data_IF_116154768841
#
_entry.id   IF_116154768841
#
_cell.length_a   1.000
_cell.length_b   1.000
_cell.length_c   1.000
_cell.angle_alpha   90.00
_cell.angle_beta   90.00
_cell.angle_gamma   90.00
#
_symmetry.space_group_name_H-M   'P 1'
#
loop_
_entity.id
_entity.type
_entity.pdbx_description
1 polymer ?
#
# COMPACT_ATOMS: atom_id res chain seq x y z
N UNK A 1 -23.62 -22.12 -2.42
CA UNK A 1 -23.93 -20.54 -2.09
C UNK A 1 -22.58 -20.12 -1.26
N UNK A 2 -21.59 -20.25 -1.61
CA UNK A 2 -20.76 -19.75 -0.86
C UNK A 2 -20.26 -17.95 -1.62
N UNK A 3 -20.31 -17.30 -0.21
CA UNK A 3 -20.73 -15.79 -0.17
C UNK A 3 -19.70 -14.93 -1.46
N UNK A 4 -20.05 -14.58 -2.13
CA UNK A 4 -19.92 -13.36 -3.43
C UNK A 4 -19.93 -12.12 -2.75
N UNK A 5 -19.26 -11.94 -1.62
CA UNK A 5 -18.72 -10.64 -1.01
C UNK A 5 -17.25 -10.33 -1.52
N UNK A 6 -17.36 -8.85 -2.04
CA UNK A 6 -15.88 -7.92 -2.57
C UNK A 6 -15.61 -7.74 -0.97
N UNK A 7 -14.59 -8.61 -0.85
CA UNK A 7 -13.74 -7.84 0.72
C UNK A 7 -13.61 -6.79 0.96
N UNK A 8 -14.25 -6.06 2.05
CA UNK A 8 -14.23 -5.28 2.74
C UNK A 8 -13.14 -4.48 3.39
N UNK A 9 -12.51 -3.39 3.03
CA UNK A 9 -11.06 -3.46 3.66
C UNK A 9 -11.11 -2.67 5.13
N UNK A 10 -12.43 -2.24 5.49
CA UNK A 10 -12.86 -2.05 7.27
C UNK A 10 -13.21 -3.59 7.88
N UNK A 11 -13.74 -4.40 7.07
CA UNK A 11 -14.20 -5.75 8.01
C UNK A 11 -12.84 -6.77 7.62
N UNK A 12 -11.96 -6.25 6.83
CA UNK A 12 -10.77 -6.83 6.76
C UNK A 12 -10.20 -7.07 7.51
N UNK A 13 -9.17 -5.62 8.01
CA UNK A 13 -8.87 -4.91 8.93
C UNK A 13 -9.24 -5.48 10.44
N UNK A 14 -10.35 -4.97 10.63
CA UNK A 14 -10.97 -5.42 11.61
C UNK A 14 -11.39 -7.26 12.39
N UNK A 15 -11.32 -7.86 11.25
CA UNK A 15 -11.45 -9.66 11.16
C UNK A 15 -10.15 -9.70 11.72
N UNK A 16 -8.84 -9.05 11.51
CA UNK A 16 -7.08 -9.42 12.28
C UNK A 16 -7.29 -8.47 13.23
N UNK A 17 -7.86 -7.83 14.00
CA UNK A 17 -7.85 -7.04 15.37
C UNK A 17 -7.12 -5.89 15.01
N UNK A 18 -6.87 -5.22 13.71
CA UNK A 18 -5.93 -4.07 13.63
C UNK A 18 -7.14 -2.93 13.33
N UNK A 19 -7.06 -1.70 13.82
CA UNK A 19 -7.64 -0.56 13.54
C UNK A 19 -7.73 -0.49 12.05
N UNK A 20 -8.60 0.47 11.75
CA UNK A 20 -8.93 0.63 10.59
C UNK A 20 -8.06 2.31 9.80
N UNK A 21 -6.90 2.25 9.46
CA UNK A 21 -6.41 3.64 8.93
C UNK A 21 -7.56 4.62 8.22
N UNK A 22 -7.70 5.74 8.41
CA UNK A 22 -9.05 6.36 8.12
C UNK A 22 -8.62 6.63 6.60
N UNK A 23 -6.68 7.41 6.32
CA UNK A 23 -6.21 7.53 5.18
C UNK A 23 -6.33 6.48 4.01
N UNK A 24 -6.03 4.98 4.17
CA UNK A 24 -6.11 4.11 3.46
C UNK A 24 -7.64 4.40 3.09
N UNK A 25 -8.42 3.87 3.97
CA UNK A 25 -9.63 3.50 3.77
C UNK A 25 -10.66 4.49 2.96
N UNK A 26 -10.07 5.90 3.03
CA UNK A 26 -10.83 7.05 2.33
C UNK A 26 -10.21 6.89 1.00
N UNK A 27 -8.92 6.93 0.84
CA UNK A 27 -8.17 6.41 -0.43
C UNK A 27 -9.28 5.53 -0.91
N UNK A 28 -9.49 4.14 -0.90
CA UNK A 28 -10.13 3.35 -1.28
C UNK A 28 -11.52 3.42 -1.50
N UNK A 29 -12.08 4.40 -1.09
CA UNK A 29 -13.61 4.89 -1.00
C UNK A 29 -13.34 5.73 -2.33
N UNK A 30 -12.45 6.37 -3.23
CA UNK A 30 -12.73 7.29 -3.57
C UNK A 30 -12.63 6.70 -5.28
N UNK A 31 -14.06 6.68 -5.38
CA UNK A 31 -14.04 6.36 -6.61
C UNK A 31 -14.20 7.14 -8.15
N UNK A 32 -13.80 8.59 -7.85
CA UNK A 32 -13.44 9.36 -9.14
C UNK A 32 -12.43 9.91 -8.78
N UNK A 33 -11.81 9.65 -10.00
CA UNK A 33 -10.72 10.63 -10.98
C UNK A 33 -9.78 11.83 -10.58
N UNK A 34 -9.49 11.62 -9.07
CA UNK A 34 -8.24 12.75 -8.33
C UNK A 34 -6.83 12.02 -7.52
N UNK A 35 -7.18 11.06 -7.35
CA UNK A 35 -6.71 10.27 -6.20
C UNK A 35 -5.40 9.39 -6.58
N UNK A 36 -4.29 9.86 -7.65
CA UNK A 36 -3.27 9.19 -8.04
C UNK A 36 -2.14 8.91 -6.67
N UNK A 37 -2.50 9.81 -5.67
CA UNK A 37 -1.67 9.74 -4.44
C UNK A 37 -2.25 8.81 -3.21
N UNK A 38 -1.73 7.62 -2.31
CA UNK A 38 -2.41 7.41 -1.40
C UNK A 38 -1.73 7.93 -0.34
N UNK A 39 -1.80 8.98 0.69
CA UNK A 39 -1.11 9.14 1.50
C UNK A 39 -1.23 8.87 3.32
N UNK A 40 -0.75 8.44 3.97
CA UNK A 40 -0.84 8.35 5.59
C UNK A 40 0.38 9.23 5.89
N UNK A 41 -0.04 9.57 7.02
CA UNK A 41 1.27 10.70 7.32
C UNK A 41 0.46 10.60 9.00
N UNK A 42 1.92 10.49 9.61
CA UNK A 42 1.45 10.77 11.18
C UNK A 42 0.50 9.19 11.96
N UNK A 43 0.83 8.32 11.49
CA UNK A 43 0.20 7.04 11.68
C UNK A 43 1.29 5.35 12.25
N UNK A 44 1.10 5.40 13.45
CA UNK A 44 1.38 4.29 13.57
C UNK A 44 1.10 3.42 13.46
N UNK A 45 1.91 2.67 12.43
CA UNK A 45 0.91 1.14 12.21
C UNK A 45 1.53 0.13 13.46
N UNK A 46 0.76 -0.51 14.34
CA UNK A 46 1.11 -1.72 14.87
C UNK A 46 1.90 -2.38 13.84
N UNK A 47 2.63 -3.67 14.76
CA UNK A 47 3.26 -4.64 14.28
C UNK A 47 2.50 -6.02 13.40
N UNK A 48 2.72 -5.74 12.29
CA UNK A 48 1.93 -6.89 11.19
C UNK A 48 1.02 -6.12 10.33
N UNK A 49 0.33 -5.15 11.17
CA UNK A 49 -0.80 -3.83 10.41
C UNK A 49 -0.68 -3.43 8.92
N UNK A 50 0.97 -3.00 8.64
CA UNK A 50 1.48 -2.57 7.55
C UNK A 50 1.40 -3.50 6.78
N UNK A 51 2.21 -4.97 6.70
CA UNK A 51 1.96 -6.03 6.27
C UNK A 51 0.77 -6.07 5.80
N UNK A 52 -1.00 -6.79 6.70
CA UNK A 52 -1.67 -6.80 6.46
C UNK A 52 -2.57 -5.46 5.37
N UNK A 53 -2.15 -4.90 5.53
CA UNK A 53 -3.13 -3.77 4.41
C UNK A 53 -1.98 -3.91 3.26
N UNK A 54 -0.96 -4.43 2.80
CA UNK A 54 -0.59 -4.87 1.51
C UNK A 54 -0.90 -5.94 1.17
N UNK A 55 -1.04 -6.97 2.17
CA UNK A 55 -1.72 -8.20 2.04
C UNK A 55 -3.46 -7.94 1.40
N UNK A 56 -3.98 -6.97 1.67
CA UNK A 56 -5.17 -7.06 0.96
C UNK A 56 -5.08 -6.08 0.02
N UNK A 57 -4.35 -5.42 -0.47
CA UNK A 57 -3.98 -4.72 -1.41
C UNK A 57 -3.88 -5.84 -2.47
N UNK A 58 -2.31 -6.94 -2.33
CA UNK A 58 -2.45 -8.40 -3.15
C UNK A 58 -3.70 -9.09 -3.24
N UNK A 59 -4.41 -9.16 -2.57
CA UNK A 59 -5.71 -9.91 -2.49
C UNK A 59 -6.65 -8.98 -3.57
N UNK A 60 -6.65 -8.09 -3.83
CA UNK A 60 -7.94 -7.44 -4.16
C UNK A 60 -7.32 -7.44 -5.67
N UNK A 61 -5.62 -7.81 -6.30
CA UNK A 61 -5.08 -7.76 -7.13
C UNK A 61 -5.37 -9.31 -8.19
N UNK A 62 -5.84 -10.08 -7.63
CA UNK A 62 -6.39 -11.71 -8.08
C UNK A 62 -7.91 -10.99 -9.03
N UNK A 63 -7.35 -11.82 -10.50
CA UNK A 63 -8.24 -11.72 -11.07
C UNK A 63 -9.97 -12.67 -11.03
N UNK A 64 -9.31 -13.75 -9.93
CA UNK A 64 -10.77 -14.90 -9.42
C UNK A 64 -11.35 -14.46 -8.63
N UNK A 65 -11.21 -12.83 -8.00
CA UNK A 65 -11.99 -12.58 -6.90
C UNK A 65 -13.25 -11.35 -8.10
N UNK A 66 -14.12 -12.38 -8.33
CA UNK A 66 -15.13 -11.94 -8.84
C UNK A 66 -16.59 -10.77 -8.32
N UNK A 67 -16.65 -9.90 -9.20
CA UNK A 67 -17.77 -8.91 -9.52
C UNK A 67 -16.91 -7.31 -9.36
N UNK A 68 -17.55 -6.76 -10.05
CA UNK A 68 -17.09 -5.31 -10.39
C UNK A 68 -17.09 -4.21 -9.51
N UNK A 69 -16.78 -4.28 -8.30
CA UNK A 69 -16.24 -3.86 -7.04
C UNK A 69 -14.81 -4.21 -7.22
N UNK A 70 -14.56 -5.44 -7.85
CA UNK A 70 -12.75 -5.72 -7.43
C UNK A 70 -12.53 -4.83 -8.87
N UNK A 71 -12.68 -4.93 -9.86
CA UNK A 71 -12.38 -4.10 -10.77
C UNK A 71 -12.48 -2.81 -10.83
N UNK A 72 -13.38 -2.07 -10.09
CA UNK A 72 -13.15 -0.46 -9.79
C UNK A 72 -11.68 -0.33 -8.91
N UNK A 73 -11.74 -1.38 -7.55
CA UNK A 73 -10.75 -1.41 -6.73
C UNK A 73 -9.27 -1.56 -7.42
N UNK A 74 -9.18 -2.87 -8.52
CA UNK A 74 -8.45 -2.87 -9.06
C UNK A 74 -7.73 -1.35 -9.71
N UNK A 75 -8.55 -0.54 -10.52
CA UNK A 75 -8.05 0.42 -10.99
C UNK A 75 -7.81 1.74 -10.43
N UNK A 76 -7.79 1.42 -8.88
CA UNK A 76 -7.81 2.82 -8.09
C UNK A 76 -5.57 2.60 -7.56
N UNK A 77 -5.53 1.74 -7.50
CA UNK A 77 -4.39 1.48 -6.79
C UNK A 77 -3.00 0.94 -7.75
N UNK A 78 -3.85 0.43 -9.11
CA UNK A 78 -2.64 0.54 -10.30
C UNK A 78 -3.02 1.91 -10.72
N UNK A 79 -3.85 2.52 -10.75
CA UNK A 79 -3.57 4.26 -11.16
C UNK A 79 -2.68 4.78 -9.98
N UNK A 80 -2.03 4.62 -8.72
CA UNK A 80 -1.27 5.54 -8.13
C UNK A 80 0.22 5.34 -8.41
N UNK A 81 -0.02 7.08 -8.63
CA UNK A 81 1.60 7.94 -9.30
C UNK A 81 2.31 8.11 -7.68
N UNK A 82 1.80 8.21 -6.59
CA UNK A 82 2.21 8.67 -5.75
C UNK A 82 2.08 7.89 -4.39
N UNK A 83 2.87 7.26 -3.59
CA UNK A 83 2.64 6.81 -1.73
C UNK A 83 3.61 7.77 -1.20
N UNK A 84 2.37 8.03 -0.11
CA UNK A 84 3.75 8.45 1.01
C UNK A 84 3.10 8.02 2.17
N UNK A 85 4.05 7.60 3.36
CA UNK A 85 3.85 6.89 4.52
C UNK A 85 4.87 7.22 5.39
N UNK A 86 4.52 9.06 5.56
CA UNK A 86 5.48 9.83 6.49
C UNK A 86 5.21 9.30 7.76
N UNK A 87 6.14 9.55 8.57
CA UNK A 87 5.96 9.36 10.39
C UNK A 87 4.64 8.52 10.61
N UNK A 88 5.40 7.23 10.11
CA UNK A 88 4.25 6.15 10.16
C UNK A 88 5.27 4.75 11.29
N UNK A 89 6.29 4.94 11.62
CA UNK A 89 6.98 4.17 12.30
C UNK A 89 7.43 2.85 11.23
N UNK A 90 7.70 3.15 10.62
CA UNK A 90 7.85 1.62 9.44
C UNK A 90 8.69 1.09 10.20
N UNK A 91 9.46 0.00 9.53
CA UNK A 91 10.52 -0.51 9.89
C UNK A 91 10.79 -1.08 8.76
N UNK A 92 12.23 -1.90 8.49
CA UNK A 92 12.81 -2.95 7.92
C UNK A 92 11.90 -4.06 7.22
N UNK A 93 10.93 -4.47 8.27
CA UNK A 93 9.95 -5.87 8.11
C UNK A 93 9.07 -4.95 7.14
N UNK A 94 8.59 -3.52 7.38
CA UNK A 94 7.59 -2.84 6.65
C UNK A 94 7.70 -2.67 5.52
N UNK A 95 9.37 -2.35 4.92
CA UNK A 95 9.96 -2.12 3.95
C UNK A 95 9.88 -3.46 3.16
N UNK A 96 10.28 -4.05 3.85
CA UNK A 96 10.28 -5.53 2.62
C UNK A 96 8.37 -6.25 2.44
N UNK A 97 7.68 -5.70 3.35
CA UNK A 97 6.25 -6.28 3.11
C UNK A 97 5.57 -5.50 1.91
N UNK A 98 6.23 -4.12 1.61
CA UNK A 98 5.84 -3.12 0.64
C UNK A 98 6.89 -3.17 -0.82
N UNK A 99 8.45 -3.58 -0.55
CA UNK A 99 8.88 -3.79 -1.44
C UNK A 99 8.55 -5.53 -2.66
N UNK A 100 7.74 -6.51 -1.85
CA UNK A 100 7.67 -7.56 -2.40
C UNK A 100 6.30 -7.53 -3.27
N UNK A 101 5.58 -6.06 -3.15
CA UNK A 101 4.35 -6.06 -3.56
C UNK A 101 4.35 -4.82 -4.57
N UNK A 102 5.60 -4.25 -4.45
CA UNK A 102 5.85 -2.96 -5.28
C UNK A 102 5.10 -2.90 -7.04
N UNK A 103 5.53 -4.38 -7.55
CA UNK A 103 4.49 -4.37 -8.86
C UNK A 103 3.46 -4.58 -9.35
N UNK A 104 2.40 -4.39 -7.58
CA UNK A 104 1.32 -3.82 -7.56
C UNK A 104 0.87 -2.43 -8.11
N UNK A 105 1.93 -1.63 -7.91
CA UNK A 105 2.27 0.07 -8.28
C UNK A 105 2.88 0.09 -9.66
N UNK A 106 2.45 -0.43 -10.53
CA UNK A 106 3.66 -0.13 -11.66
C UNK A 106 3.66 1.25 -12.16
N UNK A 107 3.04 2.18 -12.16
CA UNK A 107 2.78 3.39 -12.62
C UNK A 107 3.08 4.29 -11.70
N UNK A 108 3.99 3.92 -10.30
CA UNK A 108 4.83 4.71 -9.37
C UNK A 108 5.37 5.57 -9.91
N UNK A 109 5.49 7.32 -9.45
CA UNK A 109 6.77 8.40 -9.95
C UNK A 109 7.39 8.53 -8.41
N UNK A 110 6.51 8.28 -7.47
CA UNK A 110 7.11 9.21 -5.79
C UNK A 110 7.01 8.13 -5.01
N UNK A 111 8.00 7.70 -4.00
CA UNK A 111 7.66 7.01 -2.57
C UNK A 111 8.18 7.95 -2.11
N UNK A 112 7.87 8.35 -0.87
CA UNK A 112 7.74 8.95 0.35
C UNK A 112 7.86 8.04 1.49
N UNK A 113 8.73 8.04 2.02
CA UNK A 113 9.19 7.00 3.18
C UNK A 113 10.19 7.64 4.45
N UNK A 114 9.41 9.16 4.62
CA UNK A 114 10.39 9.92 5.33
C UNK A 114 10.03 9.90 7.10
N UNK A 115 10.91 10.20 8.06
CA UNK A 115 10.40 10.37 9.02
C UNK A 115 9.94 9.01 9.69
N UNK A 116 10.42 7.64 9.42
CA UNK A 116 10.46 6.24 10.10
C UNK A 116 11.52 5.43 10.44
N UNK A 117 11.44 4.57 10.60
CA UNK A 117 12.65 3.35 11.47
C UNK A 117 13.57 2.68 10.63
N UNK A 118 13.95 2.89 9.31
CA UNK A 118 13.71 2.19 8.24
C UNK A 118 15.92 2.14 8.10
N UNK A 119 16.02 1.18 8.22
CA UNK A 119 17.77 0.92 8.65
C UNK A 119 18.09 0.53 6.67
N UNK A 120 19.42 0.54 6.41
CA UNK A 120 19.98 -0.16 5.30
C UNK A 120 19.31 -1.01 4.79
N UNK A 121 19.03 -1.92 5.67
CA UNK A 121 18.27 -3.21 5.04
C UNK A 121 16.87 -2.77 4.76
N UNK A 122 16.17 -2.30 5.06
CA UNK A 122 14.90 -1.64 4.85
C UNK A 122 15.08 -1.15 3.41
N UNK A 123 16.21 -0.13 3.55
CA UNK A 123 16.24 0.78 1.99
C UNK A 123 16.81 -0.04 1.05
N UNK A 124 17.61 -1.05 1.33
CA UNK A 124 17.88 -2.30 0.11
C UNK A 124 17.15 -2.92 -0.57
N UNK A 125 15.82 -3.13 0.27
CA UNK A 125 14.35 -4.11 0.09
C UNK A 125 14.09 -3.12 -1.14
N UNK A 126 13.30 -2.13 -0.65
CA UNK A 126 12.87 -0.97 -1.79
C UNK A 126 13.69 -0.67 -2.87
N UNK A 127 15.19 -0.83 -2.72
CA UNK A 127 16.04 -0.50 -3.94
C UNK A 127 15.98 -1.68 -5.16
N UNK A 128 16.27 -2.83 -4.55
CA UNK A 128 16.06 -4.17 -5.13
C UNK A 128 14.38 -3.94 -5.90
N UNK A 129 13.30 -3.75 -5.10
CA UNK A 129 12.09 -3.51 -6.08
C UNK A 129 11.50 -2.79 -7.08
N UNK A 130 12.63 -1.60 -6.56
CA UNK A 130 12.36 -0.56 -7.70
C UNK A 130 13.06 -0.49 -9.08
N UNK A 131 14.49 -1.58 -8.75
CA UNK A 131 14.99 -1.89 -9.71
C UNK A 131 14.37 -2.74 -10.76
N UNK A 132 14.18 -4.11 -9.85
CA UNK A 132 12.88 -4.44 -10.50
C UNK A 132 11.63 -3.96 -11.77
N UNK A 133 10.85 -3.48 -10.45
CA UNK A 133 9.57 -2.69 -10.92
C UNK A 133 9.57 -1.34 -10.72
N UNK A 134 10.34 -0.28 -10.75
CA UNK A 134 10.18 0.62 -10.73
C UNK A 134 10.75 1.41 -12.39
N UNK A 135 10.70 1.11 -13.01
CA UNK A 135 10.51 1.71 -14.37
C UNK A 135 10.09 3.21 -14.80
N UNK A 136 9.06 3.72 -13.85
CA UNK A 136 8.28 5.31 -14.05
C UNK A 136 9.00 6.21 -12.39
N UNK A 137 9.99 5.42 -11.60
CA UNK A 137 9.78 6.45 -10.36
C UNK A 137 11.05 7.35 -11.13
N UNK A 138 10.71 8.36 -10.36
CA UNK A 138 11.32 9.92 -10.31
C UNK A 138 12.06 10.14 -8.71
N UNK A 139 10.90 10.06 -7.83
CA UNK A 139 11.25 10.61 -6.53
C UNK A 139 11.47 9.69 -5.46
N UNK A 140 12.44 9.39 -4.81
CA UNK A 140 12.29 8.26 -3.31
C UNK A 140 12.63 9.07 -2.58
N UNK A 141 12.12 9.37 -1.18
CA UNK A 141 12.59 10.03 -0.35
C UNK A 141 12.80 9.02 0.79
N UNK A 142 13.70 9.12 1.53
CA UNK A 142 14.21 8.36 2.64
C UNK A 142 15.20 9.61 3.88
N UNK A 143 14.61 10.41 3.33
CA UNK A 143 14.87 11.47 4.97
C UNK A 143 14.61 11.53 6.43
N UNK A 144 15.44 11.14 7.68
CA UNK A 144 14.94 11.10 8.86
C UNK A 144 14.58 9.82 9.30
N UNK A 145 15.11 8.40 8.62
CA UNK A 145 15.35 7.18 8.82
C UNK A 145 16.29 6.65 9.76
#
# INVERSE_FOLDING_TARGET
HASNRSLNFADFMKSHGFPVCNDIYAYLQSTKSHGHILSVCYYTFKVGEFKLVMEFFDLQSDKSAGRLAGQAFHSAYRSAHSLVFQCCELSDRDCHALATRLHLFSNLVSLNLRDNRISISGVGSIAAALFEHGSHMRSLRLDNN
#
